data_IF_463970269799
#
_entry.id   IF_463970269799
#
_cell.length_a   1.000
_cell.length_b   1.000
_cell.length_c   1.000
_cell.angle_alpha   90.00
_cell.angle_beta   90.00
_cell.angle_gamma   90.00
#
_symmetry.space_group_name_H-M   'P 1'
#
loop_
_entity.id
_entity.type
_entity.pdbx_description
1 polymer ?
#
# COMPACT_ATOMS: atom_id res chain seq x y z
N UNK A 1 17.79 -18.19 48.09
CA UNK A 1 18.98 -18.64 47.76
C UNK A 1 19.49 -16.79 47.10
N UNK A 2 19.82 -15.79 48.31
CA UNK A 2 20.46 -15.87 48.92
C UNK A 2 21.81 -15.04 47.63
N UNK A 3 22.18 -13.86 47.86
CA UNK A 3 22.96 -13.25 48.37
C UNK A 3 23.29 -11.75 47.93
N UNK A 4 22.64 -10.95 48.96
CA UNK A 4 23.33 -9.38 49.19
C UNK A 4 23.64 -9.14 50.76
N UNK A 5 24.64 -9.88 51.96
CA UNK A 5 24.74 -9.97 52.82
C UNK A 5 26.34 -8.90 52.31
N UNK A 6 26.63 -7.86 52.59
CA UNK A 6 27.51 -7.26 53.35
C UNK A 6 27.93 -5.46 53.31
N UNK A 7 27.40 -4.83 54.49
CA UNK A 7 28.00 -3.72 54.64
C UNK A 7 28.38 -3.86 56.49
N UNK A 8 29.64 -3.57 56.93
CA UNK A 8 30.05 -3.54 58.03
C UNK A 8 29.89 -2.80 58.74
N UNK A 9 29.25 -2.75 60.45
CA UNK A 9 29.03 -1.27 61.08
C UNK A 9 30.64 -1.00 61.91
N UNK A 10 30.50 0.26 61.35
CA UNK A 10 31.66 1.08 62.02
C UNK A 10 31.31 2.06 62.59
N UNK A 11 31.63 2.51 63.73
CA UNK A 11 30.95 3.47 64.89
C UNK A 11 31.49 5.11 64.99
N UNK A 12 30.92 5.92 65.21
CA UNK A 12 30.92 7.18 65.13
C UNK A 12 32.15 7.61 65.30
N UNK A 13 32.60 9.09 65.13
CA UNK A 13 33.36 10.14 65.45
C UNK A 13 32.76 11.19 64.81
N UNK A 14 32.34 12.00 66.11
CA UNK A 14 31.96 13.54 65.73
C UNK A 14 33.15 13.89 64.91
N UNK A 15 32.77 15.29 64.04
CA UNK A 15 34.07 16.08 63.50
C UNK A 15 32.87 17.05 62.24
N UNK A 16 32.62 18.30 63.05
CA UNK A 16 32.29 19.27 62.00
C UNK A 16 33.34 19.63 60.89
N UNK A 17 33.25 19.40 59.50
CA UNK A 17 33.68 19.91 58.33
C UNK A 17 32.99 19.83 57.35
N UNK A 18 32.84 21.24 56.85
CA UNK A 18 32.59 21.56 55.78
C UNK A 18 31.73 21.14 54.41
N UNK A 19 30.86 21.87 53.88
CA UNK A 19 29.96 21.55 52.89
C UNK A 19 30.37 20.99 51.37
N UNK A 20 30.66 19.94 51.60
CA UNK A 20 31.01 19.37 49.91
C UNK A 20 29.61 18.66 49.47
N UNK A 21 29.13 19.22 48.43
CA UNK A 21 27.92 18.33 47.83
C UNK A 21 27.78 17.27 47.15
N UNK A 22 27.57 16.19 47.98
CA UNK A 22 27.44 14.97 47.36
C UNK A 22 26.18 14.80 46.11
N UNK A 23 26.52 15.39 44.82
CA UNK A 23 25.92 14.98 43.81
C UNK A 23 25.60 13.10 43.55
N UNK A 24 24.12 13.06 43.97
CA UNK A 24 23.97 11.94 43.77
C UNK A 24 24.04 11.17 42.08
N UNK A 25 24.15 10.48 41.70
CA UNK A 25 24.07 10.00 40.36
C UNK A 25 22.62 9.17 40.37
N UNK A 26 21.62 9.98 40.12
CA UNK A 26 20.26 9.29 39.78
C UNK A 26 20.55 8.39 38.23
N UNK A 27 20.62 7.15 38.66
CA UNK A 27 20.70 5.93 37.31
C UNK A 27 19.03 6.15 36.96
N UNK A 28 18.54 7.04 36.24
CA UNK A 28 17.42 6.67 35.56
C UNK A 28 17.62 5.16 34.34
N UNK A 29 16.65 4.52 35.37
CA UNK A 29 16.27 3.34 34.44
C UNK A 29 15.35 3.58 33.42
N UNK A 30 15.68 3.74 32.32
CA UNK A 30 14.82 4.06 31.35
C UNK A 30 14.26 2.49 30.77
N UNK A 31 13.08 2.67 31.39
CA UNK A 31 12.00 2.01 30.99
C UNK A 31 11.93 1.71 29.13
N UNK A 32 11.94 0.50 29.17
CA UNK A 32 11.88 -0.52 27.54
C UNK A 32 11.11 0.89 27.18
N UNK A 33 11.18 1.66 26.04
CA UNK A 33 10.17 1.50 24.82
C UNK A 33 9.29 0.65 23.97
N UNK A 34 8.24 0.99 24.47
CA UNK A 34 7.06 -0.29 23.43
C UNK A 34 7.00 0.10 22.09
N UNK A 35 6.74 -0.55 21.08
CA UNK A 35 6.28 -0.23 19.87
C UNK A 35 4.53 -0.32 20.11
N UNK A 36 4.13 0.68 20.18
CA UNK A 36 2.64 0.37 20.31
C UNK A 36 1.93 -0.04 18.83
N UNK A 37 0.67 -0.82 18.77
CA UNK A 37 0.23 -1.42 17.27
C UNK A 37 -0.49 -0.17 17.29
N UNK A 38 -1.02 0.30 17.46
CA UNK A 38 -1.55 2.04 16.57
C UNK A 38 -0.55 2.54 15.70
N UNK A 39 0.92 2.90 16.20
CA UNK A 39 1.88 3.45 15.75
C UNK A 39 2.24 2.57 14.35
N UNK A 40 2.24 0.99 14.48
CA UNK A 40 2.53 -0.06 13.32
C UNK A 40 1.42 0.15 12.69
N UNK A 41 0.16 -0.05 12.67
CA UNK A 41 -1.17 0.13 11.63
C UNK A 41 -0.92 1.66 11.06
N UNK A 42 -0.65 2.51 11.32
CA UNK A 42 -0.34 3.55 10.75
C UNK A 42 0.79 3.55 9.81
N UNK A 43 1.73 3.71 10.31
CA UNK A 43 2.75 3.20 9.08
C UNK A 43 2.40 2.37 8.16
N UNK A 44 1.84 1.18 8.22
CA UNK A 44 0.99 0.26 7.22
C UNK A 44 0.07 1.06 6.51
N UNK A 45 -0.97 1.73 7.03
CA UNK A 45 -1.64 2.54 6.29
C UNK A 45 -1.26 3.66 5.52
N UNK A 46 0.39 4.37 6.11
CA UNK A 46 0.89 5.00 5.06
C UNK A 46 1.20 4.82 4.09
N UNK A 47 2.36 3.75 4.13
CA UNK A 47 2.74 2.79 3.43
C UNK A 47 1.55 2.47 1.99
N UNK A 48 0.54 1.95 2.27
CA UNK A 48 -0.70 1.02 1.41
C UNK A 48 -1.25 2.78 0.77
N UNK A 49 -1.19 3.90 1.21
CA UNK A 49 -1.86 4.87 0.89
C UNK A 49 -0.61 5.37 -0.31
N UNK A 50 0.86 5.52 0.21
CA UNK A 50 1.48 6.22 -0.84
C UNK A 50 1.51 5.43 -2.01
N UNK A 51 1.30 3.77 -1.92
CA UNK A 51 1.76 2.85 -2.93
C UNK A 51 0.33 3.16 -4.11
N UNK A 52 -1.01 3.57 -3.62
CA UNK A 52 -1.66 3.88 -4.59
C UNK A 52 -1.77 4.73 -5.49
N UNK A 53 -2.56 4.26 -6.63
CA UNK A 53 -2.59 5.25 -7.76
C UNK A 53 -3.55 6.72 -7.63
N UNK A 54 -3.40 8.10 -8.17
CA UNK A 54 -4.06 9.09 -7.65
C UNK A 54 -5.19 8.87 -8.08
N UNK A 55 -5.91 8.26 -8.45
CA UNK A 55 -7.43 7.84 -8.68
C UNK A 55 -7.80 7.37 -7.35
N UNK A 56 -7.24 6.90 -6.86
CA UNK A 56 -7.67 6.42 -5.25
C UNK A 56 -7.15 6.77 -4.38
N UNK A 57 -7.63 7.99 -4.30
CA UNK A 57 -6.72 8.92 -3.25
C UNK A 57 -7.89 9.35 -2.41
N UNK A 58 -8.79 8.86 -2.50
CA UNK A 58 -10.18 8.57 -1.22
C UNK A 58 -10.53 7.25 -1.06
N UNK A 59 -9.61 6.08 -1.90
CA UNK A 59 -10.11 4.73 -1.42
C UNK A 59 -10.20 4.63 0.39
N UNK A 60 -10.97 3.71 0.80
CA UNK A 60 -11.26 3.01 1.96
C UNK A 60 -10.27 2.11 2.48
N UNK A 61 -9.07 2.73 3.24
CA UNK A 61 -8.09 1.24 3.92
C UNK A 61 -8.52 0.82 5.33
N UNK A 62 -9.05 -0.53 5.30
CA UNK A 62 -8.87 -1.16 6.67
C UNK A 62 -7.44 -2.43 6.73
N UNK A 63 -7.05 -1.71 8.12
CA UNK A 63 -5.60 -2.38 8.50
C UNK A 63 -5.79 -3.35 9.55
N UNK A 64 -6.17 -4.89 9.38
CA UNK A 64 -6.54 -5.82 9.96
C UNK A 64 -5.82 -6.07 11.33
N UNK A 65 -5.47 -6.06 12.29
CA UNK A 65 -4.72 -5.86 13.69
C UNK A 65 -3.50 -4.84 13.33
N UNK A 66 -2.28 -4.72 14.76
CA UNK A 66 -2.31 -6.23 15.18
C UNK A 66 -3.42 -6.10 17.19
N UNK A 67 -3.34 -6.49 17.33
CA UNK A 67 -4.37 -6.49 17.94
C UNK A 67 -3.88 -5.17 19.36
N UNK A 68 -5.13 -4.84 20.10
CA UNK A 68 -4.07 -3.41 20.90
C UNK A 68 -3.34 -3.44 22.14
N UNK A 69 -3.58 -5.11 22.69
CA UNK A 69 -3.07 -5.86 23.96
C UNK A 69 -1.84 -6.25 23.35
N UNK A 70 -1.53 -6.10 22.40
CA UNK A 70 -0.47 -7.16 21.93
C UNK A 70 1.07 -6.03 21.91
N UNK A 71 1.95 -6.54 22.48
CA UNK A 71 3.26 -5.77 23.09
C UNK A 71 4.25 -6.01 22.09
N UNK A 72 4.91 -4.74 21.67
CA UNK A 72 5.96 -5.13 20.80
C UNK A 72 7.07 -4.45 21.12
N UNK A 73 8.39 -5.10 20.93
CA UNK A 73 9.75 -4.47 20.99
C UNK A 73 9.92 -3.18 20.10
N UNK A 74 10.36 -2.33 21.10
CA UNK A 74 10.59 -0.89 20.09
C UNK A 74 11.57 -0.99 19.31
N UNK A 75 11.09 -0.74 17.99
CA UNK A 75 12.03 -0.20 16.84
C UNK A 75 12.47 0.95 16.34
N UNK A 76 14.08 0.66 15.80
CA UNK A 76 14.68 1.97 15.67
C UNK A 76 14.58 2.35 13.74
N UNK A 77 14.48 0.25 13.04
CA UNK A 77 14.38 0.89 11.66
C UNK A 77 13.22 -0.32 11.32
N UNK A 78 11.99 0.20 11.40
CA UNK A 78 10.91 -0.17 11.14
C UNK A 78 10.70 -0.02 9.43
N UNK A 79 10.38 -1.30 9.16
CA UNK A 79 10.27 -1.13 7.11
C UNK A 79 9.04 -2.26 7.08
N UNK A 80 8.77 -1.65 6.70
CA UNK A 80 7.04 -2.11 5.60
C UNK A 80 6.97 -2.43 3.64
N UNK A 81 6.81 -3.39 3.86
CA UNK A 81 6.38 -4.04 2.16
C UNK A 81 5.06 -5.01 1.83
N UNK A 82 5.46 -5.33 0.57
CA UNK A 82 4.10 -6.12 0.37
C UNK A 82 4.97 -7.20 0.39
N UNK A 83 3.66 -8.19 0.85
CA UNK A 83 4.43 -9.76 0.90
C UNK A 83 3.05 -10.17 -0.44
N UNK A 84 4.05 -10.36 -1.62
CA UNK A 84 3.68 -11.33 -2.36
C UNK A 84 3.18 -10.07 -3.69
N UNK A 85 2.38 -10.41 -4.19
CA UNK A 85 2.05 -9.67 -5.40
C UNK A 85 1.27 -8.14 -4.88
N UNK A 86 2.03 -6.81 -5.02
CA UNK A 86 1.05 -6.01 -4.45
C UNK A 86 -0.36 -5.61 -5.55
N UNK A 87 -1.26 -5.30 -4.79
CA UNK A 87 -2.85 -5.48 -5.59
C UNK A 87 -3.46 -3.81 -5.45
N UNK A 88 -3.23 -2.54 -6.27
CA UNK A 88 -3.95 -1.52 -5.69
C UNK A 88 -5.27 -1.56 -4.92
N UNK A 89 -6.00 -2.53 -5.00
CA UNK A 89 -7.28 -2.79 -4.63
C UNK A 89 -7.86 -3.77 -4.20
N UNK A 90 -8.60 -4.18 -3.19
CA UNK A 90 -8.86 -5.56 -2.62
C UNK A 90 -7.94 -5.76 -1.25
N UNK A 91 -7.99 -7.16 -1.05
CA UNK A 91 -7.07 -7.87 0.07
C UNK A 91 -5.29 -7.71 -0.55
N UNK A 92 -4.54 -6.93 0.75
CA UNK A 92 -3.60 -7.58 0.66
C UNK A 92 -2.81 -7.49 1.97
N UNK A 93 -1.20 -8.14 1.51
CA UNK A 93 -0.81 -8.63 2.82
C UNK A 93 0.14 -7.62 2.95
N UNK A 94 0.67 -7.01 4.38
CA UNK A 94 2.12 -5.96 4.27
C UNK A 94 2.59 -6.66 5.10
N UNK A 95 4.22 -7.01 4.75
CA UNK A 95 5.10 -6.94 6.19
C UNK A 95 5.31 -5.46 6.59
N UNK A 96 5.49 -6.15 7.88
CA UNK A 96 6.37 -4.97 8.53
C UNK A 96 7.23 -5.62 9.20
N UNK A 97 8.63 -5.22 9.47
CA UNK A 97 9.85 -5.70 9.91
C UNK A 97 10.18 -4.96 10.92
N UNK A 98 10.85 -5.29 11.83
CA UNK A 98 12.30 -4.61 12.57
C UNK A 98 13.23 -5.15 12.47
N UNK A 99 14.27 -4.43 12.04
CA UNK A 99 15.55 -5.32 11.88
C UNK A 99 16.69 -4.70 12.81
N UNK A 100 16.35 -3.50 13.74
CA UNK A 100 16.97 -3.16 14.84
C UNK A 100 16.17 -2.43 15.79
N UNK A 101 16.34 -2.50 17.65
CA UNK A 101 17.62 -3.40 18.12
C UNK A 101 17.27 -4.58 18.31
N UNK A 102 16.21 -5.22 17.87
CA UNK A 102 15.41 -6.78 18.33
C UNK A 102 14.93 -7.39 16.88
N UNK A 103 14.97 -8.35 16.37
CA UNK A 103 14.59 -7.89 14.76
C UNK A 103 12.80 -8.71 15.12
N UNK A 104 11.70 -8.81 14.24
CA UNK A 104 10.62 -8.96 14.61
C UNK A 104 10.02 -9.09 13.45
N UNK A 105 9.17 -9.58 12.79
CA UNK A 105 8.04 -9.57 11.53
C UNK A 105 6.58 -9.54 11.89
N UNK A 106 5.62 -9.31 11.07
CA UNK A 106 4.31 -9.65 11.17
C UNK A 106 3.78 -9.04 10.15
N UNK A 107 2.50 -9.81 9.72
CA UNK A 107 1.82 -9.66 8.47
C UNK A 107 0.62 -9.34 8.63
N UNK A 108 0.52 -7.91 8.29
CA UNK A 108 -1.08 -7.32 8.45
C UNK A 108 -1.64 -7.94 6.85
N UNK A 109 -3.55 -7.68 7.44
CA UNK A 109 -4.03 -8.09 6.43
C UNK A 109 -4.60 -6.66 6.11
N UNK A 110 -4.25 -6.03 4.87
CA UNK A 110 -5.02 -4.78 4.30
C UNK A 110 -5.86 -4.92 3.61
N UNK A 111 -6.97 -4.28 3.62
CA UNK A 111 -8.42 -4.09 2.41
C UNK A 111 -8.55 -2.81 1.74
N UNK A 112 -8.29 -2.84 0.50
CA UNK A 112 -8.75 -1.33 -0.01
C UNK A 112 -9.85 -1.39 -0.81
N UNK A 113 -10.73 -0.82 -0.64
CA UNK A 113 -12.15 -0.33 -1.01
C UNK A 113 -12.10 0.61 -1.48
N UNK A 114 -12.73 0.65 -3.03
CA UNK A 114 -12.87 2.16 -4.01
C UNK A 114 -13.68 1.83 -4.62
N UNK A 115 -14.93 2.73 -4.81
CA UNK A 115 -16.04 2.74 -6.04
C UNK A 115 -15.01 3.33 -7.06
N UNK A 116 -14.96 2.67 -8.51
CA UNK A 116 -14.60 3.51 -9.62
C UNK A 116 -15.61 3.40 -10.93
N UNK A 117 -15.28 4.11 -11.41
CA UNK A 117 -16.25 4.76 -12.77
C UNK A 117 -15.29 3.47 -13.70
N UNK A 118 -15.96 2.89 -14.15
CA UNK A 118 -15.39 1.66 -15.65
C UNK A 118 -16.32 1.65 -16.19
N UNK A 119 -15.54 1.48 -17.67
CA UNK A 119 -16.02 1.71 -19.00
C UNK A 119 -17.15 0.23 -19.17
N UNK A 120 -17.88 0.27 -19.33
CA UNK A 120 -18.86 -1.04 -19.88
C UNK A 120 -19.70 -0.78 -21.05
N UNK A 121 -19.74 -1.50 -22.08
CA UNK A 121 -20.03 -1.79 -23.39
C UNK A 121 -22.01 -1.67 -23.35
N UNK A 122 -22.19 -0.78 -24.03
CA UNK A 122 -23.92 0.03 -23.90
C UNK A 122 -25.00 -1.04 -23.91
N UNK A 123 -23.98 -1.93 -25.42
CA UNK A 123 -25.23 -3.05 -25.94
C UNK A 123 -24.10 -4.05 -26.20
N UNK A 124 -24.82 -5.23 -26.84
CA UNK A 124 -24.03 -6.16 -27.53
C UNK A 124 -22.97 -5.68 -28.56
N UNK A 125 -21.60 -6.42 -29.12
CA UNK A 125 -20.95 -5.56 -29.91
C UNK A 125 -19.79 -6.85 -30.91
N UNK A 126 -20.20 -6.97 -31.87
CA UNK A 126 -18.94 -7.97 -32.30
C UNK A 126 -17.55 -7.99 -32.56
N UNK A 127 -16.62 -8.61 -32.60
CA UNK A 127 -15.02 -8.57 -32.84
C UNK A 127 -15.10 -7.79 -34.24
N UNK A 128 -14.34 -7.01 -34.36
CA UNK A 128 -14.03 -6.23 -35.28
C UNK A 128 -15.24 -4.63 -35.17
N UNK A 129 -15.49 -4.78 -34.37
CA UNK A 129 -16.10 -3.03 -34.58
C UNK A 129 -15.64 -2.22 -33.74
N UNK A 130 -15.35 -0.69 -34.16
CA UNK A 130 -15.12 0.20 -34.26
C UNK A 130 -15.67 0.94 -33.29
N UNK A 131 -15.22 0.85 -31.84
CA UNK A 131 -15.92 1.41 -30.88
C UNK A 131 -15.87 3.09 -30.80
N UNK A 132 -17.41 3.07 -31.16
CA UNK A 132 -17.51 4.89 -30.42
C UNK A 132 -18.29 5.05 -29.29
N UNK A 133 -18.49 6.91 -28.89
CA UNK A 133 -18.78 7.14 -27.76
C UNK A 133 -20.48 6.52 -27.27
N UNK A 134 -21.04 6.67 -28.63
CA UNK A 134 -22.16 5.78 -28.03
C UNK A 134 -22.52 4.49 -28.05
N UNK A 135 -21.38 3.65 -28.06
CA UNK A 135 -21.18 1.97 -27.27
C UNK A 135 -20.74 2.03 -26.32
N UNK A 136 -20.31 3.03 -25.40
CA UNK A 136 -19.91 3.03 -23.85
C UNK A 136 -20.89 3.59 -23.00
N UNK A 137 -20.70 3.04 -21.91
CA UNK A 137 -21.45 3.49 -20.74
C UNK A 137 -20.41 3.72 -19.71
N UNK A 138 -20.68 4.63 -18.75
CA UNK A 138 -19.33 4.47 -17.52
C UNK A 138 -20.14 4.29 -16.12
N UNK A 139 -19.72 3.12 -15.75
CA UNK A 139 -20.91 2.74 -14.50
C UNK A 139 -20.12 2.74 -13.28
N UNK A 140 -20.45 2.85 -12.10
CA UNK A 140 -19.60 2.85 -10.62
C UNK A 140 -19.67 0.92 -10.12
N UNK A 141 -18.17 0.61 -9.73
CA UNK A 141 -18.16 -0.70 -9.63
C UNK A 141 -16.58 -0.65 -8.47
N UNK A 142 -17.20 -1.67 -7.83
CA UNK A 142 -15.78 -2.30 -6.84
C UNK A 142 -14.72 -2.72 -7.57
N UNK A 143 -14.03 -1.62 -7.22
CA UNK A 143 -12.52 -1.65 -7.95
C UNK A 143 -11.63 -2.41 -8.08
N UNK A 144 -11.66 -3.88 -6.32
CA UNK A 144 -11.80 -5.11 -6.29
C UNK A 144 -11.57 -5.83 -6.67
N UNK A 145 -13.01 -6.17 -7.63
CA UNK A 145 -13.90 -6.63 -8.35
C UNK A 145 -13.44 -7.06 -9.86
N UNK A 146 -13.06 -5.67 -10.34
CA UNK A 146 -12.89 -5.12 -11.71
C UNK A 146 -11.62 -6.38 -12.23
N UNK A 147 -11.86 -6.86 -13.57
CA UNK A 147 -10.82 -7.65 -14.41
C UNK A 147 -9.32 -6.61 -14.37
N UNK A 148 -8.46 -7.47 -14.48
CA UNK A 148 -6.41 -6.18 -14.54
C UNK A 148 -6.95 -5.74 -15.82
N UNK A 149 -6.48 -4.18 -15.77
CA UNK A 149 -6.96 -3.57 -17.46
C UNK A 149 -8.11 -3.21 -17.73
N UNK A 150 -8.84 -3.36 -16.65
CA UNK A 150 -10.37 -2.28 -16.94
C UNK A 150 -10.17 -1.07 -16.68
N UNK A 151 -10.76 -0.68 -18.30
CA UNK A 151 -10.86 1.16 -18.70
C UNK A 151 -11.65 1.75 -18.06
N UNK A 152 -11.27 2.98 -17.49
CA UNK A 152 -11.78 3.96 -16.53
C UNK A 152 -12.31 5.60 -17.49
N UNK A 153 -11.65 5.11 -18.84
CA UNK A 153 -11.89 6.74 -19.33
C UNK A 153 -12.38 6.72 -20.75
N UNK A 154 -13.93 6.62 -21.30
CA UNK A 154 -14.61 6.01 -22.53
C UNK A 154 -13.81 6.73 -23.82
N UNK A 155 -13.37 7.88 -23.74
CA UNK A 155 -12.42 8.73 -24.63
C UNK A 155 -11.34 8.36 -24.96
N UNK A 156 -10.72 7.24 -24.01
CA UNK A 156 -8.97 6.33 -24.33
C UNK A 156 -9.43 5.61 -25.29
N UNK A 157 -10.96 4.86 -25.55
CA UNK A 157 -11.00 3.84 -26.17
C UNK A 157 -11.96 3.96 -27.19
N UNK A 158 -12.34 5.25 -27.45
CA UNK A 158 -13.26 5.56 -28.85
C UNK A 158 -12.24 5.39 -30.19
N UNK A 159 -12.77 4.71 -31.40
CA UNK A 159 -11.80 4.48 -32.47
C UNK A 159 -11.04 3.49 -32.09
N UNK A 160 -10.66 2.63 -31.44
CA UNK A 160 -10.36 1.33 -30.97
C UNK A 160 -10.88 0.31 -31.88
N UNK A 161 -10.62 -0.90 -31.57
CA UNK A 161 -11.29 -2.31 -32.26
C UNK A 161 -11.22 -2.85 -31.26
N UNK A 162 -12.55 -4.08 -31.50
CA UNK A 162 -12.44 -4.91 -30.39
C UNK A 162 -12.15 -6.11 -31.32
N UNK A 163 -11.25 -6.96 -30.50
CA UNK A 163 -11.01 -8.55 -31.06
C UNK A 163 -11.83 -9.63 -30.81
N UNK A 164 -12.54 -9.79 -29.83
CA UNK A 164 -13.53 -10.20 -29.41
C UNK A 164 -15.03 -9.87 -29.55
N UNK A 165 -16.08 -10.43 -29.76
CA UNK A 165 -17.47 -10.18 -29.53
C UNK A 165 -17.79 -9.86 -28.00
N UNK A 166 -18.57 -8.73 -27.03
CA UNK A 166 -18.65 -8.00 -25.68
C UNK A 166 -20.11 -8.11 -25.69
N UNK A 167 -20.56 -8.69 -24.36
CA UNK A 167 -21.98 -8.70 -24.28
C UNK A 167 -22.25 -7.24 -23.53
N UNK A 168 -23.37 -6.89 -23.80
CA UNK A 168 -24.01 -5.27 -23.21
C UNK A 168 -23.64 -5.42 -21.61
N UNK A 169 -23.49 -4.39 -20.91
CA UNK A 169 -23.05 -4.07 -19.44
C UNK A 169 -21.66 -4.74 -19.09
N UNK A 170 -20.82 -5.82 -20.05
CA UNK A 170 -19.73 -5.92 -19.38
C UNK A 170 -18.60 -4.90 -19.33
N UNK A 171 -17.85 -4.85 -18.44
CA UNK A 171 -16.73 -4.35 -18.53
C UNK A 171 -15.38 -4.73 -19.65
N UNK A 172 -15.04 -3.39 -20.22
CA UNK A 172 -14.07 -2.97 -21.20
C UNK A 172 -12.99 -3.19 -20.73
N UNK A 173 -11.95 -4.07 -21.09
CA UNK A 173 -10.49 -4.27 -21.05
C UNK A 173 -9.81 -4.21 -22.00
N UNK A 174 -8.36 -3.47 -21.22
CA UNK A 174 -7.58 -3.26 -22.64
C UNK A 174 -6.96 -4.44 -23.76
N UNK A 175 -7.11 -5.77 -23.21
CA UNK A 175 -6.82 -7.04 -23.65
C UNK A 175 -7.68 -7.53 -24.61
N UNK A 176 -8.94 -6.93 -24.97
CA UNK A 176 -10.17 -6.72 -25.70
C UNK A 176 -10.05 -6.05 -26.63
N UNK A 177 -9.00 -4.97 -26.84
CA UNK A 177 -9.13 -4.05 -27.41
C UNK A 177 -7.38 -3.89 -28.75
N UNK A 178 -8.01 -4.06 -30.07
CA UNK A 178 -6.95 -3.23 -31.06
C UNK A 178 -6.46 -1.76 -30.51
N UNK A 179 -5.11 -1.87 -30.81
CA UNK A 179 -4.78 -0.18 -31.04
C UNK A 179 -5.61 0.19 -32.06
N UNK A 180 -5.44 1.57 -32.12
CA UNK A 180 -6.55 2.31 -33.22
C UNK A 180 -6.30 2.43 -34.79
N UNK A 181 -7.32 1.40 -35.51
CA UNK A 181 -6.50 1.01 -37.00
C UNK A 181 -6.12 2.09 -38.09
N UNK A 182 -4.66 2.50 -37.85
CA UNK A 182 -4.32 4.16 -38.36
C UNK A 182 -3.95 3.74 -39.52
N UNK A 183 -4.08 2.34 -40.00
CA UNK A 183 -4.05 2.37 -41.84
C UNK A 183 -5.14 1.33 -42.27
N UNK A 184 -5.57 1.93 -43.37
CA UNK A 184 -6.41 1.50 -44.59
C UNK A 184 -5.53 1.01 -45.63
N UNK A 185 -5.96 -0.80 -45.41
CA UNK A 185 -5.44 -0.76 -46.59
C UNK A 185 -5.72 0.29 -47.87
N UNK A 186 -4.89 0.59 -48.89
CA UNK A 186 -4.77 1.34 -49.42
C UNK A 186 -4.60 3.34 -49.40
N UNK A 187 -4.40 3.35 -48.17
CA UNK A 187 -3.49 4.51 -47.66
C UNK A 187 -2.49 4.67 -48.50
N UNK A 188 -1.77 5.81 -49.30
CA UNK A 188 -0.38 6.23 -49.45
C UNK A 188 0.42 6.80 -48.21
N UNK A 189 1.33 5.66 -47.72
CA UNK A 189 2.32 6.09 -47.04
C UNK A 189 3.51 6.82 -47.66
N UNK A 190 4.07 8.03 -46.55
CA UNK A 190 5.26 8.59 -47.56
C UNK A 190 6.84 8.12 -46.99
N UNK A 191 7.38 7.15 -47.85
CA UNK A 191 8.54 6.51 -47.44
C UNK A 191 9.68 7.79 -47.65
N UNK A 192 10.27 8.44 -46.23
CA UNK A 192 11.14 8.99 -46.07
C UNK A 192 12.58 8.19 -46.31
N UNK A 193 13.26 7.67 -47.06
CA UNK A 193 14.86 7.05 -46.81
C UNK A 193 15.30 8.22 -46.20
N UNK A 194 16.55 7.70 -45.27
CA UNK A 194 17.61 8.48 -44.80
C UNK A 194 18.81 8.24 -45.33
N UNK A 195 19.75 8.31 -46.28
CA UNK A 195 20.72 7.62 -46.65
C UNK A 195 22.04 8.37 -45.75
N UNK A 196 22.74 7.53 -45.81
CA UNK A 196 24.16 7.66 -44.52
C UNK A 196 25.23 8.09 -44.87
#
# INVERSE_FOLDING_TARGET
MSFCSFFRRWPLRVGAVNCLSLIGATAACALPAVQSPASIRAAVETFVRAGLPPAAAKAKIEVQGPAADLRFPQCADLRTAYFGNANPYGAQTVEVRCAAPQVWSLYLPVRVDQQQGVVVVARALQAGHVLSATDLTTVERDAAHLPPGAMNDAQAVVGQVLRYSVAAGQPLVQSMLTGPQLIHYGQPVSLVAQGM
#
